data_IF_376161058711
#
_entry.id   IF_376161058711
#
_cell.length_a   1.000
_cell.length_b   1.000
_cell.length_c   1.000
_cell.angle_alpha   90.00
_cell.angle_beta   90.00
_cell.angle_gamma   90.00
#
_symmetry.space_group_name_H-M   'P 1'
#
loop_
_entity.id
_entity.type
_entity.pdbx_description
1 polymer ?
#
# COMPACT_ATOMS: atom_id res chain seq x y z
N UNK A 1 17.73 3.55 -32.00
CA UNK A 1 17.22 3.42 -30.37
C UNK A 1 15.86 3.05 -30.72
N UNK A 2 15.02 2.46 -30.50
CA UNK A 2 13.21 2.48 -30.26
C UNK A 2 13.08 3.40 -29.07
N UNK A 3 12.30 4.53 -29.69
CA UNK A 3 11.46 5.65 -28.76
C UNK A 3 11.49 4.91 -27.30
N UNK A 4 11.69 5.31 -26.04
CA UNK A 4 10.73 3.97 -24.93
C UNK A 4 9.07 4.78 -24.91
N UNK A 5 8.17 3.31 -24.90
CA UNK A 5 7.03 3.86 -24.20
C UNK A 5 7.22 4.63 -22.82
N UNK A 6 6.28 5.64 -22.92
CA UNK A 6 6.39 6.74 -21.51
C UNK A 6 4.76 6.32 -20.86
N UNK A 7 5.12 5.82 -19.40
CA UNK A 7 4.31 5.69 -18.56
C UNK A 7 4.08 6.40 -17.33
N UNK A 8 2.33 6.85 -17.12
CA UNK A 8 2.27 6.93 -16.06
C UNK A 8 1.69 6.05 -14.84
N UNK A 9 2.87 5.78 -14.11
CA UNK A 9 2.38 4.70 -12.79
C UNK A 9 1.37 5.27 -11.73
N UNK A 10 0.38 4.33 -12.09
CA UNK A 10 -0.29 4.60 -10.64
C UNK A 10 -0.34 3.57 -9.47
N UNK A 11 -0.05 3.43 -8.56
CA UNK A 11 0.29 2.54 -7.44
C UNK A 11 -0.73 2.73 -6.51
N UNK A 12 -1.25 1.30 -6.34
CA UNK A 12 -2.83 1.33 -5.38
C UNK A 12 -2.25 0.86 -3.81
N UNK A 13 -3.34 1.16 -2.86
CA UNK A 13 -2.89 0.88 -1.71
C UNK A 13 -3.23 -0.73 -1.26
N UNK A 14 -2.67 -1.08 -0.31
CA UNK A 14 -2.84 -2.58 0.21
C UNK A 14 -2.11 -3.04 1.05
N UNK A 15 -1.33 -2.52 2.06
CA UNK A 15 -0.44 -2.54 2.74
C UNK A 15 0.87 -3.57 2.58
N UNK A 16 1.32 -5.07 3.22
CA UNK A 16 2.35 -5.35 2.87
C UNK A 16 2.11 -5.89 0.94
N UNK A 17 1.56 -5.96 0.22
CA UNK A 17 1.61 -6.51 -0.76
C UNK A 17 1.48 -5.56 -1.66
N UNK A 18 1.56 -4.27 -1.05
CA UNK A 18 2.38 -3.09 -1.73
C UNK A 18 4.20 -3.21 -2.22
N UNK A 19 4.45 -4.22 -1.29
CA UNK A 19 5.81 -4.80 -1.76
C UNK A 19 6.01 -5.31 -2.98
N UNK A 20 4.59 -5.78 -3.30
CA UNK A 20 4.92 -6.07 -5.45
C UNK A 20 5.23 -5.32 -6.01
N UNK A 21 4.59 -3.82 -5.74
CA UNK A 21 5.23 -2.48 -6.75
C UNK A 21 6.49 -2.65 -7.31
N UNK A 22 7.20 -3.22 -5.90
CA UNK A 22 8.68 -2.94 -6.56
C UNK A 22 8.94 -4.04 -7.77
N UNK A 23 8.58 -5.21 -7.63
CA UNK A 23 8.48 -5.88 -8.94
C UNK A 23 8.09 -5.62 -10.18
N UNK A 24 6.62 -4.96 -9.80
CA UNK A 24 5.95 -4.01 -10.94
C UNK A 24 6.91 -2.92 -11.82
N UNK A 25 7.42 -2.71 -11.05
CA UNK A 25 8.77 -1.15 -11.24
C UNK A 25 9.86 -1.59 -11.98
N UNK A 26 10.45 -2.73 -11.55
CA UNK A 26 11.71 -3.45 -11.68
C UNK A 26 11.16 -4.04 -13.14
N UNK A 27 10.27 -4.66 -13.55
CA UNK A 27 9.68 -5.31 -14.78
C UNK A 27 9.30 -4.51 -15.78
N UNK A 28 8.81 -3.05 -15.42
CA UNK A 28 8.61 -1.99 -16.58
C UNK A 28 9.97 -1.69 -16.83
N UNK A 29 10.43 -0.97 -16.30
CA UNK A 29 12.11 -0.85 -16.70
C UNK A 29 12.60 -1.90 -17.76
N UNK A 30 12.57 -3.07 -17.64
CA UNK A 30 13.43 -4.15 -17.86
C UNK A 30 12.73 -4.42 -19.37
N UNK A 31 11.35 -4.28 -19.47
CA UNK A 31 10.59 -3.93 -20.72
C UNK A 31 10.47 -2.98 -21.62
N UNK A 32 11.63 -1.94 -21.31
CA UNK A 32 12.20 -0.83 -21.53
C UNK A 32 10.88 0.79 -21.63
N UNK A 33 10.25 0.54 -21.01
CA UNK A 33 9.48 1.23 -20.41
C UNK A 33 10.15 2.59 -19.61
N UNK A 34 9.63 3.73 -19.61
CA UNK A 34 10.03 5.03 -19.59
C UNK A 34 8.95 5.24 -18.66
N UNK A 35 9.51 5.59 -17.02
CA UNK A 35 8.33 6.49 -16.34
C UNK A 35 8.47 7.63 -15.85
N UNK A 36 7.41 8.17 -16.62
CA UNK A 36 7.48 9.54 -16.46
C UNK A 36 6.44 10.45 -15.10
N UNK A 37 5.78 9.92 -14.66
CA UNK A 37 4.69 10.12 -12.99
C UNK A 37 4.68 8.94 -12.64
N UNK A 38 4.86 9.21 -11.44
CA UNK A 38 4.30 8.36 -10.03
C UNK A 38 3.12 8.78 -9.64
N UNK A 39 2.13 8.11 -8.98
CA UNK A 39 0.94 8.62 -8.33
C UNK A 39 0.48 7.30 -7.17
N UNK A 40 0.47 7.71 -6.11
CA UNK A 40 0.97 6.18 -5.31
C UNK A 40 -0.47 6.71 -4.16
N UNK A 41 -1.19 5.76 -3.22
CA UNK A 41 -1.75 5.66 -2.31
C UNK A 41 -1.39 4.66 -1.00
N UNK A 42 -1.09 4.76 0.23
CA UNK A 42 -1.01 3.84 1.23
C UNK A 42 0.57 3.49 0.49
N UNK A 43 0.78 2.05 0.73
CA UNK A 43 1.86 1.00 0.53
C UNK A 43 2.51 1.81 -1.47
N UNK A 44 1.05 2.29 -1.87
CA UNK A 44 1.77 2.53 -3.13
C UNK A 44 2.53 3.78 -3.18
N UNK A 45 2.39 4.85 -2.33
CA UNK A 45 3.36 6.18 -2.34
C UNK A 45 4.00 5.64 -1.53
N UNK A 46 4.28 4.97 -0.74
CA UNK A 46 5.92 4.06 -0.14
C UNK A 46 6.91 4.05 -1.14
N UNK A 47 5.83 2.84 -2.10
CA UNK A 47 6.96 2.08 -2.84
C UNK A 47 7.32 3.67 -4.11
N UNK A 48 6.29 3.99 -4.42
CA UNK A 48 6.40 5.11 -5.32
C UNK A 48 7.42 6.12 -5.37
N UNK A 49 7.29 7.08 -4.27
CA UNK A 49 7.57 8.10 -3.85
C UNK A 49 9.80 7.16 -3.42
N UNK A 50 9.61 6.18 -2.85
CA UNK A 50 11.08 5.97 -2.69
C UNK A 50 11.62 5.94 -4.29
N UNK A 51 11.16 5.39 -5.24
CA UNK A 51 11.30 4.93 -6.32
C UNK A 51 11.64 6.08 -6.94
N UNK A 52 10.88 7.20 -7.35
CA UNK A 52 11.29 8.66 -7.59
C UNK A 52 12.32 9.74 -6.85
N UNK A 53 12.45 8.98 -5.55
CA UNK A 53 13.95 9.29 -4.45
C UNK A 53 15.08 8.30 -5.16
N UNK A 54 15.02 7.99 -5.96
CA UNK A 54 15.93 6.83 -6.69
C UNK A 54 17.03 5.90 -5.47
N UNK A 55 15.99 5.51 -4.75
CA UNK A 55 16.35 4.70 -3.36
C UNK A 55 15.57 3.40 -3.38
N UNK A 56 15.11 3.16 -4.41
CA UNK A 56 14.38 1.84 -4.46
C UNK A 56 15.44 0.10 -4.40
N UNK A 57 16.11 0.39 -4.90
CA UNK A 57 16.92 -0.69 -4.67
C UNK A 57 17.57 -0.94 -3.47
N UNK A 58 17.99 -0.19 -2.31
CA UNK A 58 18.09 0.01 -1.03
C UNK A 58 16.64 -0.53 -0.07
N UNK A 59 16.27 0.23 -0.59
CA UNK A 59 14.72 -0.15 0.12
C UNK A 59 14.11 -1.50 -0.27
N UNK A 60 14.59 -2.33 -1.04
CA UNK A 60 14.65 -3.18 -1.66
C UNK A 60 15.30 -4.30 -0.99
N UNK A 61 16.63 -4.04 -0.71
CA UNK A 61 17.51 -4.88 0.30
C UNK A 61 17.11 -5.16 1.36
N UNK A 62 16.65 -4.01 1.89
CA UNK A 62 16.28 -3.78 3.36
C UNK A 62 14.87 -4.73 3.78
N UNK A 63 14.04 -4.60 2.65
CA UNK A 63 12.34 -4.83 2.82
C UNK A 63 13.18 -6.65 2.37
N UNK A 64 13.69 -7.53 1.74
CA UNK A 64 14.18 -8.60 1.69
C UNK A 64 14.53 -9.56 2.86
N UNK A 65 15.54 -8.52 4.16
CA UNK A 65 15.69 -8.69 5.28
C UNK A 65 14.78 -9.18 6.48
N UNK A 66 14.15 -8.34 5.83
CA UNK A 66 12.48 -8.96 6.93
C UNK A 66 11.99 -10.26 7.47
N UNK A 67 12.38 -10.48 9.01
CA UNK A 67 11.74 -11.33 9.60
C UNK A 67 10.31 -11.01 10.09
N UNK A 68 9.64 -12.09 10.36
CA UNK A 68 8.71 -11.81 11.49
C UNK A 68 8.66 -10.58 12.93
N UNK A 69 9.94 -10.95 13.25
CA UNK A 69 10.21 -10.62 14.30
C UNK A 69 10.89 -8.76 14.50
N UNK A 70 11.37 -8.76 12.88
CA UNK A 70 11.71 -7.74 12.72
C UNK A 70 10.28 -6.73 12.46
N UNK A 71 9.34 -6.97 11.60
CA UNK A 71 8.13 -6.51 11.28
C UNK A 71 7.79 -6.40 12.47
N UNK A 72 7.62 -7.14 13.43
CA UNK A 72 7.38 -7.12 15.06
C UNK A 72 7.59 -5.64 16.08
N UNK A 73 9.14 -5.97 15.61
CA UNK A 73 9.71 -5.03 16.58
C UNK A 73 10.01 -3.39 15.75
N UNK A 74 9.57 -3.35 14.45
CA UNK A 74 9.51 -1.83 13.85
C UNK A 74 7.77 -1.60 14.13
N UNK A 75 6.98 -2.19 14.79
CA UNK A 75 5.78 -1.56 15.04
C UNK A 75 5.91 -0.83 16.24
N UNK A 76 5.90 0.22 16.46
CA UNK A 76 5.68 0.80 17.72
C UNK A 76 4.23 0.97 18.07
N UNK A 77 3.84 -0.01 18.87
CA UNK A 77 2.74 0.21 19.82
C UNK A 77 2.40 1.12 20.92
N UNK A 78 1.14 1.48 20.45
CA UNK A 78 0.60 2.56 21.55
C UNK A 78 -0.93 2.44 21.77
N UNK A 79 -1.75 2.87 22.92
CA UNK A 79 -2.49 2.71 22.86
C UNK A 79 -3.32 3.87 23.81
N UNK A 80 -3.39 4.44 22.61
CA UNK A 80 -4.62 5.51 22.21
C UNK A 80 -5.85 4.98 21.95
N UNK A 81 -7.00 6.08 22.45
CA UNK A 81 -8.49 5.78 21.33
C UNK A 81 -8.46 5.81 19.74
N UNK A 82 -7.54 6.25 19.23
CA UNK A 82 -7.17 7.16 17.73
C UNK A 82 -6.66 5.76 16.89
N UNK A 83 -5.54 4.96 17.25
CA UNK A 83 -4.60 3.89 16.85
C UNK A 83 -3.75 3.28 17.91
N UNK A 84 -3.10 1.91 17.52
CA UNK A 84 -2.13 1.43 17.83
C UNK A 84 -0.72 1.05 17.60
N UNK A 85 -0.60 1.97 16.80
CA UNK A 85 0.81 2.05 15.75
C UNK A 85 1.00 3.05 16.01
N UNK A 86 2.21 4.31 16.28
CA UNK A 86 2.67 5.24 16.29
C UNK A 86 3.43 5.72 14.83
N UNK A 87 4.17 4.44 14.70
CA UNK A 87 4.77 4.69 13.19
C UNK A 87 6.29 5.14 13.21
N UNK A 88 6.61 5.39 14.62
CA UNK A 88 7.99 6.44 13.80
C UNK A 88 8.72 5.51 13.91
N UNK A 89 8.88 4.44 14.40
CA UNK A 89 9.98 3.67 14.22
C UNK A 89 10.15 3.53 12.84
N UNK A 90 9.07 2.92 11.90
CA UNK A 90 8.87 2.43 10.96
C UNK A 90 9.60 3.45 10.16
N UNK A 91 9.03 4.86 9.71
CA UNK A 91 9.19 5.84 9.29
C UNK A 91 10.87 6.60 9.18
N UNK A 92 10.90 6.21 10.70
CA UNK A 92 12.99 6.42 11.20
C UNK A 92 13.54 5.67 10.62
N UNK A 93 13.28 4.26 10.77
CA UNK A 93 14.36 3.15 9.54
C UNK A 93 13.66 3.71 7.94
N UNK A 94 12.92 4.05 7.50
CA UNK A 94 12.83 4.06 6.22
C UNK A 94 14.06 5.74 5.80
N UNK A 95 13.35 6.52 6.84
CA UNK A 95 14.85 7.60 6.60
C UNK A 95 16.50 7.24 7.03
N UNK A 96 16.40 6.35 7.60
CA UNK A 96 17.50 5.60 7.56
C UNK A 96 18.38 5.01 6.45
N UNK A 97 17.77 4.09 5.78
CA UNK A 97 18.08 3.44 5.14
C UNK A 97 17.95 4.75 3.33
N UNK A 98 17.21 5.45 3.42
CA UNK A 98 17.06 6.13 2.18
C UNK A 98 17.42 7.39 2.12
N UNK A 99 17.99 8.44 3.30
CA UNK A 99 17.60 9.51 3.21
C UNK A 99 16.80 10.50 3.30
N UNK A 100 16.85 11.51 4.10
CA UNK A 100 15.42 12.38 4.10
C UNK A 100 15.78 13.28 2.58
N UNK A 101 14.56 13.29 2.32
CA UNK A 101 14.21 13.24 1.11
C UNK A 101 12.93 14.93 0.88
N UNK A 102 12.63 15.71 -0.05
CA UNK A 102 11.89 16.70 -0.68
C UNK A 102 11.61 16.19 -1.99
N UNK A 103 10.35 15.87 -2.31
CA UNK A 103 9.01 15.65 -3.28
C UNK A 103 9.50 16.61 -4.38
N UNK A 104 9.65 18.04 -4.03
CA UNK A 104 10.04 18.59 -5.29
C UNK A 104 11.10 18.33 -5.80
N UNK A 105 12.75 18.16 -5.28
CA UNK A 105 13.57 17.71 -5.93
C UNK A 105 13.79 16.12 -6.89
N UNK A 106 12.82 15.65 -7.01
CA UNK A 106 12.51 14.53 -7.98
C UNK A 106 13.00 14.60 -9.25
N UNK A 107 13.15 13.61 -10.33
CA UNK A 107 13.36 13.90 -11.48
C UNK A 107 12.12 13.84 -12.14
N UNK A 108 11.31 12.80 -11.37
CA UNK A 108 9.72 12.07 -12.04
C UNK A 108 8.83 12.62 -11.10
N UNK A 109 8.15 13.11 -11.43
CA UNK A 109 6.93 14.01 -10.97
C UNK A 109 6.10 12.90 -9.94
N UNK A 110 5.95 13.23 -8.42
CA UNK A 110 5.61 12.51 -7.76
C UNK A 110 4.46 12.46 -6.94
N UNK A 111 3.20 11.97 -6.45
CA UNK A 111 2.02 12.30 -5.85
C UNK A 111 1.77 11.02 -5.03
N UNK A 112 1.59 11.55 -3.64
CA UNK A 112 1.22 10.66 -2.19
C UNK A 112 -0.39 11.15 -1.80
N UNK A 113 -1.11 10.49 -2.16
CA UNK A 113 -2.51 10.84 -1.50
C UNK A 113 -2.90 10.40 0.10
N UNK A 114 -3.34 11.15 0.42
CA UNK A 114 -3.76 11.10 1.89
C UNK A 114 -5.23 11.55 1.87
N UNK A 115 -6.08 11.62 3.17
CA UNK A 115 -7.57 12.21 3.35
C UNK A 115 -7.52 12.74 4.42
N UNK A 116 -7.94 14.04 4.35
CA UNK A 116 -8.63 14.70 4.91
C UNK A 116 -9.65 14.33 5.96
N UNK A 117 -9.89 13.85 7.03
CA UNK A 117 -10.94 13.68 7.62
C UNK A 117 -11.75 14.75 8.37
N UNK A 118 -11.49 15.80 8.58
CA UNK A 118 -11.71 17.34 9.10
C UNK A 118 -12.53 17.97 7.37
N UNK A 119 -12.35 17.97 6.53
CA UNK A 119 -12.70 18.32 5.78
C UNK A 119 -13.37 18.00 4.65
N UNK A 120 -13.26 16.30 4.80
CA UNK A 120 -13.94 15.31 4.02
C UNK A 120 -13.19 15.44 2.39
N UNK A 121 -12.07 15.52 1.91
CA UNK A 121 -11.41 15.80 0.96
C UNK A 121 -9.92 15.08 1.06
N UNK A 122 -9.90 14.82 -1.00
CA UNK A 122 -8.47 14.09 -0.78
C UNK A 122 -7.48 15.13 -0.17
N UNK A 123 -5.99 15.00 -0.05
CA UNK A 123 -4.93 15.71 0.13
C UNK A 123 -3.61 15.16 -0.55
N UNK A 124 -3.34 16.03 -1.80
CA UNK A 124 -2.27 15.38 -2.97
C UNK A 124 -1.16 16.11 -2.59
N UNK A 125 -0.06 15.27 -1.71
CA UNK A 125 0.98 15.77 -1.62
C UNK A 125 2.23 15.98 -2.89
N UNK A 126 2.87 16.96 -3.34
CA UNK A 126 3.40 16.83 -4.81
C UNK A 126 4.50 17.76 -4.39
N UNK A 127 5.02 18.56 -3.27
CA UNK A 127 5.75 18.99 -2.21
C UNK A 127 6.10 18.66 -1.33
N UNK A 128 7.15 19.07 -0.70
CA UNK A 128 7.48 19.02 1.01
C UNK A 128 8.08 17.54 1.29
N UNK A 129 8.50 17.79 2.45
CA UNK A 129 9.28 16.05 2.99
C UNK A 129 8.60 15.07 2.78
N UNK A 130 8.99 14.17 2.32
CA UNK A 130 8.53 12.81 1.61
C UNK A 130 7.93 11.98 2.87
N UNK A 131 8.70 11.54 3.94
CA UNK A 131 8.04 10.76 4.77
C UNK A 131 6.96 11.39 5.33
N UNK A 132 6.91 12.54 5.57
CA UNK A 132 5.39 13.14 6.30
C UNK A 132 4.35 12.63 5.27
N UNK A 133 4.44 13.31 3.59
CA UNK A 133 3.87 12.72 3.00
C UNK A 133 3.32 11.55 3.00
N UNK A 134 3.84 10.26 3.06
CA UNK A 134 4.44 9.20 2.83
C UNK A 134 3.96 8.24 4.57
N UNK A 135 3.98 9.23 5.94
CA UNK A 135 3.52 8.77 7.20
C UNK A 135 1.87 9.34 6.90
N UNK A 136 1.41 10.42 6.14
CA UNK A 136 0.13 10.82 6.26
C UNK A 136 -0.76 9.76 5.54
N UNK A 137 -0.06 9.44 4.13
CA UNK A 137 -0.91 8.19 3.10
C UNK A 137 -1.07 7.08 3.82
N UNK A 138 -0.23 6.50 4.45
CA UNK A 138 -0.20 4.75 5.35
C UNK A 138 -0.81 4.79 6.56
N UNK A 139 -1.49 6.45 6.95
CA UNK A 139 -1.99 6.58 8.50
C UNK A 139 -3.75 6.05 8.33
N UNK A 140 -3.37 4.16 8.18
CA UNK A 140 -4.98 3.33 7.85
C UNK A 140 -5.44 3.52 9.43
N UNK A 141 -6.60 4.14 9.18
CA UNK A 141 -7.88 4.73 10.54
C UNK A 141 -7.85 3.16 11.29
N UNK A 142 -7.95 2.94 12.87
CA UNK A 142 -7.99 1.87 13.54
C UNK A 142 -6.62 1.31 13.89
N UNK A 143 -5.25 1.74 12.56
CA UNK A 143 -4.23 0.79 12.76
C UNK A 143 -3.09 1.91 13.78
N UNK A 144 -3.23 3.05 12.55
CA UNK A 144 -1.64 3.99 12.56
C UNK A 144 -2.64 5.22 13.68
N UNK A 145 -2.23 5.77 14.19
CA UNK A 145 -2.39 7.34 14.76
C UNK A 145 -2.16 7.94 13.50
N UNK A 146 -3.89 8.97 13.67
CA UNK A 146 -3.67 10.23 12.47
C UNK A 146 -2.62 11.04 12.55
N UNK A 147 -2.48 11.88 11.57
CA UNK A 147 -1.44 12.93 11.50
C UNK A 147 -2.09 14.13 11.89
N UNK A 148 -2.53 14.48 13.15
CA UNK A 148 -3.27 15.95 13.60
C UNK A 148 -2.02 17.25 13.75
N UNK A 149 -2.46 17.87 12.51
CA UNK A 149 -1.58 19.33 12.60
C UNK A 149 -2.71 20.29 12.44
N UNK A 150 -2.34 21.33 13.48
CA UNK A 150 -3.73 22.88 13.58
C UNK A 150 -5.43 22.55 12.89
N UNK A 151 -5.25 22.44 11.71
CA UNK A 151 -6.78 22.74 10.86
C UNK A 151 -7.03 21.41 9.85
N UNK A 152 -5.95 20.09 10.16
CA UNK A 152 -5.84 18.75 9.62
C UNK A 152 -5.84 17.37 9.93
N UNK A 153 -6.63 16.30 10.06
CA UNK A 153 -6.99 15.35 10.34
C UNK A 153 -6.62 14.50 9.21
N UNK A 154 -5.32 14.18 9.01
CA UNK A 154 -4.63 13.14 7.94
C UNK A 154 -4.92 11.59 8.26
N UNK A 155 -5.58 10.86 7.66
CA UNK A 155 -5.73 9.22 7.00
C UNK A 155 -5.01 8.75 5.96
N UNK A 156 -5.08 7.44 5.63
CA UNK A 156 -4.29 6.85 4.84
C UNK A 156 -5.85 7.53 3.19
N UNK A 157 -5.01 7.45 2.25
CA UNK A 157 -5.46 8.04 1.19
C UNK A 157 -6.75 7.24 0.78
N UNK A 158 -6.57 5.62 0.92
CA UNK A 158 -7.45 4.66 0.29
C UNK A 158 -9.03 5.16 1.04
N UNK A 159 -9.10 5.73 1.94
CA UNK A 159 -10.44 6.11 2.87
C UNK A 159 -11.04 6.86 1.89
N UNK A 160 -10.51 7.48 0.57
CA UNK A 160 -11.56 7.80 -0.84
C UNK A 160 -10.53 8.09 -1.67
N UNK A 161 -9.54 7.41 -2.21
CA UNK A 161 -8.83 7.23 -3.38
C UNK A 161 -7.93 6.36 -2.95
N UNK A 162 -8.30 4.84 -3.16
CA UNK A 162 -7.02 3.76 -2.97
C UNK A 162 -6.14 3.25 -4.22
N UNK A 163 -7.01 4.24 -5.58
CA UNK A 163 -6.37 3.45 -6.83
C UNK A 163 -6.59 4.88 -7.39
N UNK A 164 -5.51 5.91 -7.20
CA UNK A 164 -5.25 7.22 -7.75
C UNK A 164 -5.94 7.47 -9.34
N UNK A 165 -6.51 6.64 -10.17
CA UNK A 165 -6.33 7.14 -11.65
C UNK A 165 -6.55 8.29 -12.23
N UNK A 166 -7.68 8.96 -11.31
CA UNK A 166 -8.79 10.32 -11.69
C UNK A 166 -7.52 11.45 -11.83
N UNK A 167 -5.87 10.95 -10.65
CA UNK A 167 -4.96 12.03 -10.97
C UNK A 167 -4.10 12.05 -12.09
N UNK A 168 -3.94 11.31 -12.97
CA UNK A 168 -2.67 11.42 -14.11
C UNK A 168 -3.76 12.28 -14.94
N UNK A 169 -2.50 13.13 -15.32
CA UNK A 169 -2.24 14.23 -16.01
C UNK A 169 -1.91 13.39 -17.50
N UNK A 170 -3.24 13.08 -18.29
CA UNK A 170 -2.98 12.43 -18.94
C UNK A 170 -2.02 13.19 -20.31
N UNK A 171 -1.23 12.47 -21.54
CA UNK A 171 -0.22 12.82 -22.22
C UNK A 171 -0.76 11.81 -23.52
N UNK A 172 -0.65 12.80 -24.48
CA UNK A 172 -1.01 11.83 -26.05
C UNK A 172 0.20 10.89 -26.12
N UNK A 173 1.41 10.91 -25.46
CA UNK A 173 2.35 10.21 -25.90
C UNK A 173 2.65 9.22 -24.73
N UNK A 174 2.30 9.10 -23.58
CA UNK A 174 1.90 8.04 -22.55
C UNK A 174 1.11 7.34 -22.40
N UNK A 175 1.22 5.54 -21.95
CA UNK A 175 0.16 5.07 -21.27
C UNK A 175 0.08 5.19 -19.86
N UNK A 176 -0.98 4.93 -19.36
CA UNK A 176 -1.63 4.76 -17.94
C UNK A 176 -1.46 3.36 -17.74
N UNK A 177 -0.44 2.95 -16.73
CA UNK A 177 -0.40 1.57 -15.90
C UNK A 177 -0.58 2.06 -14.57
N UNK A 178 -1.77 0.83 -14.34
CA UNK A 178 -2.36 0.96 -12.85
C UNK A 178 -2.15 -0.57 -12.14
N UNK A 179 -1.83 -0.41 -10.67
CA UNK A 179 -1.53 -1.65 -10.01
C UNK A 179 -2.49 -2.13 -9.00
N UNK A 180 -3.49 -2.69 -9.14
CA UNK A 180 -4.49 -2.98 -8.32
C UNK A 180 -4.14 -3.74 -7.39
N UNK A 181 -3.40 -3.57 -5.92
CA UNK A 181 -2.94 -4.69 -5.33
C UNK A 181 -3.75 -5.54 -4.44
N UNK A 182 -5.32 -5.47 -4.80
CA UNK A 182 -6.27 -5.85 -3.69
C UNK A 182 -7.30 -6.39 -4.51
N UNK A 183 -6.66 -6.80 -6.05
CA UNK A 183 -7.79 -7.19 -6.88
C UNK A 183 -8.30 -8.78 -5.91
N UNK A 184 -9.57 -8.31 -6.44
CA UNK A 184 -10.53 -10.20 -6.00
C UNK A 184 -10.24 -11.27 -7.08
N UNK A 185 -9.73 -10.67 -8.07
CA UNK A 185 -9.76 -11.59 -9.41
C UNK A 185 -8.51 -12.74 -8.95
N UNK A 186 -8.65 -14.56 -8.46
CA UNK A 186 -8.30 -15.17 -8.01
C UNK A 186 -7.02 -15.58 -9.46
N UNK A 187 -5.64 -15.54 -8.90
CA UNK A 187 -5.00 -16.01 -10.54
C UNK A 187 -3.79 -16.90 -9.43
N UNK A 188 -3.94 -18.45 -9.73
CA UNK A 188 -3.57 -19.16 -8.65
C UNK A 188 -2.00 -19.19 -9.15
N UNK A 189 -1.08 -18.87 -9.95
CA UNK A 189 0.09 -18.77 -9.80
C UNK A 189 0.64 -16.79 -9.09
N UNK A 190 -0.22 -16.35 -9.26
CA UNK A 190 0.39 -15.32 -7.83
C UNK A 190 -0.23 -15.32 -6.30
N UNK A 191 -0.56 -16.93 -5.79
CA UNK A 191 -0.97 -16.99 -4.56
C UNK A 191 0.43 -17.69 -4.11
N UNK A 192 0.80 -16.90 -2.68
CA UNK A 192 1.77 -18.06 -2.22
C UNK A 192 1.26 -19.03 -1.20
N UNK A 193 1.42 -20.52 -2.03
CA UNK A 193 0.97 -21.50 -1.72
C UNK A 193 2.14 -21.77 -0.50
N UNK A 194 1.29 -21.67 0.60
CA UNK A 194 1.66 -22.05 2.29
C UNK A 194 0.43 -22.98 2.70
N UNK A 195 0.66 -23.90 3.30
CA UNK A 195 -0.02 -25.32 3.50
C UNK A 195 -1.10 -24.42 4.23
N UNK A 196 -2.53 -25.12 4.14
CA UNK A 196 -3.79 -24.66 4.64
C UNK A 196 -3.40 -24.84 5.88
N UNK A 197 -3.25 -24.14 6.45
CA UNK A 197 -3.86 -23.94 8.23
C UNK A 197 -4.18 -22.77 8.65
N UNK A 198 -5.47 -23.30 8.86
CA UNK A 198 -6.57 -22.29 9.12
C UNK A 198 -5.95 -20.94 9.21
N UNK A 199 -6.82 -20.30 7.96
CA UNK A 199 -6.57 -18.61 8.53
C UNK A 199 -7.29 -18.00 8.87
N UNK A 200 -7.35 -18.26 10.28
CA UNK A 200 -8.41 -17.41 11.15
C UNK A 200 -7.61 -17.60 12.72
N UNK A 201 -6.36 -16.44 12.65
CA UNK A 201 -6.37 -15.89 14.40
C UNK A 201 -5.68 -14.30 13.23
N UNK A 202 -6.08 -13.16 14.00
CA UNK A 202 -5.81 -12.28 13.86
C UNK A 202 -4.77 -11.77 14.11
N UNK A 203 -3.79 -11.31 13.29
CA UNK A 203 -2.53 -10.78 13.19
C UNK A 203 -2.15 -10.14 14.45
N UNK A 204 -3.16 -9.24 15.24
CA UNK A 204 -3.10 -8.52 16.12
C UNK A 204 -3.85 -9.10 17.07
N UNK A 205 -4.60 -10.39 17.32
CA UNK A 205 -4.46 -10.95 18.52
C UNK A 205 -3.32 -11.90 18.87
N UNK A 206 -2.14 -11.62 18.69
CA UNK A 206 -0.87 -12.35 18.86
C UNK A 206 0.00 -11.11 19.80
N UNK A 207 -0.74 -9.52 19.79
CA UNK A 207 -0.02 -8.78 19.71
C UNK A 207 -0.96 -7.69 20.70
N UNK A 208 -2.10 -7.91 21.10
CA UNK A 208 -2.92 -7.32 22.18
C UNK A 208 -2.30 -8.09 23.50
N UNK A 209 -2.20 -6.65 24.19
CA UNK A 209 -1.92 -6.93 25.97
C UNK A 209 -2.90 -8.36 26.26
N UNK A 210 -2.72 -9.09 27.44
CA UNK A 210 -3.31 -10.60 27.93
C UNK A 210 -4.70 -10.04 28.57
N UNK A 211 -4.62 -8.53 29.20
CA UNK A 211 -5.92 -7.55 29.70
C UNK A 211 -6.88 -7.69 28.30
N UNK A 212 -6.43 -7.50 27.35
CA UNK A 212 -7.35 -7.13 25.80
C UNK A 212 -7.52 -8.66 25.67
N UNK A 213 -6.62 -9.63 25.33
CA UNK A 213 -7.30 -10.81 25.28
C UNK A 213 -8.18 -11.52 26.02
N UNK A 214 -8.39 -11.31 27.28
CA UNK A 214 -9.07 -11.58 28.57
C UNK A 214 -10.39 -11.29 28.19
N UNK A 215 -10.53 -9.70 28.03
CA UNK A 215 -11.61 -8.86 27.34
C UNK A 215 -12.63 -9.41 26.37
N UNK A 216 -11.74 -10.07 25.21
CA UNK A 216 -12.06 -10.64 23.76
C UNK A 216 -12.57 -12.03 24.11
N UNK A 217 -11.87 -12.59 24.89
CA UNK A 217 -11.98 -13.87 25.13
C UNK A 217 -13.46 -14.31 25.80
N UNK A 218 -13.66 -13.54 26.97
CA UNK A 218 -14.85 -13.34 28.08
C UNK A 218 -16.42 -13.29 27.05
N UNK A 219 -15.60 -13.14 25.98
CA UNK A 219 -17.24 -12.34 24.76
C UNK A 219 -17.55 -13.60 23.79
N UNK A 220 -16.64 -14.61 23.51
CA UNK A 220 -16.32 -15.61 22.36
C UNK A 220 -17.52 -16.31 22.57
N UNK A 221 -17.19 -17.08 24.34
CA UNK A 221 -18.47 -18.01 24.79
C UNK A 221 -19.47 -17.45 24.39
N UNK A 222 -20.14 -16.39 23.62
CA UNK A 222 -21.51 -16.08 23.53
C UNK A 222 -21.66 -16.20 21.90
N UNK A 223 -20.64 -16.38 20.42
CA UNK A 223 -20.79 -16.11 19.83
C UNK A 223 -20.55 -17.19 18.85
N UNK A 224 -21.68 -18.13 17.94
CA UNK A 224 -21.42 -18.29 17.09
C UNK A 224 -22.26 -16.76 15.82
N UNK A 225 -20.99 -17.21 14.85
CA UNK A 225 -21.80 -15.71 13.74
C UNK A 225 -21.47 -14.29 14.18
N UNK A 226 -20.76 -13.73 14.96
CA UNK A 226 -20.48 -12.08 15.11
C UNK A 226 -19.04 -11.75 14.89
N UNK A 227 -18.81 -10.74 13.77
CA UNK A 227 -17.82 -9.92 13.84
C UNK A 227 -17.61 -9.11 15.11
N UNK A 228 -16.36 -8.95 15.69
CA UNK A 228 -15.83 -7.59 16.65
C UNK A 228 -16.18 -6.69 15.89
N UNK A 229 -16.53 -5.44 16.48
CA UNK A 229 -16.64 -3.71 16.07
C UNK A 229 -15.21 -3.63 15.45
N UNK A 230 -13.83 -4.03 15.54
CA UNK A 230 -12.57 -3.97 14.74
C UNK A 230 -12.84 -4.51 13.54
N UNK A 231 -13.28 -5.97 13.74
CA UNK A 231 -13.65 -6.77 12.27
C UNK A 231 -14.11 -6.18 11.16
N UNK A 232 -15.41 -5.47 11.79
CA UNK A 232 -16.46 -4.85 10.99
C UNK A 232 -15.62 -3.50 10.56
N UNK A 233 -14.72 -3.20 11.10
CA UNK A 233 -14.63 -1.73 10.83
C UNK A 233 -13.71 -2.03 9.80
N UNK A 234 -12.61 -3.19 9.85
CA UNK A 234 -11.66 -3.32 8.70
C UNK A 234 -12.61 -4.19 7.40
N UNK A 235 -13.39 -4.73 7.60
CA UNK A 235 -14.20 -5.53 6.73
C UNK A 235 -14.85 -4.30 5.89
N UNK A 236 -15.45 -3.26 6.69
CA UNK A 236 -16.12 -2.02 5.61
C UNK A 236 -15.29 -1.29 5.32
N UNK A 237 -14.00 -0.88 5.95
CA UNK A 237 -12.86 -0.28 5.07
C UNK A 237 -12.40 -0.99 3.60
N UNK A 238 -12.22 -2.13 4.01
CA UNK A 238 -11.86 -3.14 2.87
C UNK A 238 -12.45 -3.11 1.07
N UNK A 239 -14.13 -3.09 1.93
CA UNK A 239 -15.36 -3.20 1.03
C UNK A 239 -15.55 -2.22 0.35
N UNK A 240 -15.22 -0.56 1.21
CA UNK A 240 -15.16 0.37 0.72
C UNK A 240 -14.07 0.98 -0.25
N UNK A 241 -12.97 0.24 -0.21
CA UNK A 241 -11.75 0.52 -1.09
C UNK A 241 -12.21 -0.38 -2.28
N UNK A 242 -12.46 -0.98 -2.14
CA UNK A 242 -12.99 -2.47 -3.29
C UNK A 242 -13.85 -1.51 -4.16
N UNK A 243 -14.67 -1.59 -3.87
CA UNK A 243 -15.83 -0.50 -4.71
C UNK A 243 -15.38 1.05 -5.32
N UNK A 244 -14.80 1.86 -4.65
CA UNK A 244 -14.03 2.70 -5.54
C UNK A 244 -12.83 2.22 -6.15
N UNK A 245 -12.19 1.01 -5.69
CA UNK A 245 -10.94 0.57 -6.83
C UNK A 245 -11.61 0.39 -8.12
N UNK A 246 -12.98 -0.44 -8.12
CA UNK A 246 -13.45 -0.85 -9.32
C UNK A 246 -14.23 0.16 -10.17
N UNK A 247 -14.76 1.55 -9.52
CA UNK A 247 -15.47 2.36 -10.28
C UNK A 247 -14.47 3.15 -10.67
N UNK A 248 -12.98 3.50 -10.33
CA UNK A 248 -11.88 4.21 -10.62
C UNK A 248 -10.98 3.62 -11.92
N UNK A 249 -11.10 2.27 -11.82
CA UNK A 249 -10.39 1.20 -13.12
C UNK A 249 -11.95 1.70 -13.68
N UNK A 250 -13.39 1.22 -14.10
CA UNK A 250 -14.41 0.94 -14.78
C UNK A 250 -14.53 2.28 -15.54
N UNK A 251 -14.23 3.51 -14.50
CA UNK A 251 -14.56 5.42 -15.56
C UNK A 251 -12.64 5.33 -15.80
N UNK A 252 -11.84 5.62 -15.48
CA UNK A 252 -10.12 6.25 -16.49
C UNK A 252 -10.44 5.25 -17.08
N UNK A 253 -10.17 3.49 -17.28
CA UNK A 253 -9.78 2.75 -18.21
C UNK A 253 -8.41 2.91 -18.32
N UNK A 254 -7.26 2.65 -17.62
CA UNK A 254 -6.08 2.37 -17.64
C UNK A 254 -5.67 1.26 -18.75
N UNK A 255 -4.61 1.85 -19.85
CA UNK A 255 -4.10 1.03 -20.96
C UNK A 255 -3.74 -0.47 -20.66
N UNK A 256 -2.83 -0.50 -19.04
CA UNK A 256 -2.61 -1.69 -18.63
C UNK A 256 -3.04 -1.74 -17.09
N UNK A 257 -4.11 -2.76 -16.80
CA UNK A 257 -4.39 -2.98 -15.53
C UNK A 257 -3.48 -4.02 -14.74
N UNK A 258 -2.47 -3.82 -13.60
CA UNK A 258 -1.83 -4.79 -13.19
C UNK A 258 -2.42 -4.96 -11.84
N UNK A 259 -3.32 -6.36 -11.69
CA UNK A 259 -4.23 -7.20 -10.65
C UNK A 259 -2.95 -8.19 -10.18
N UNK A 260 -2.71 -7.66 -8.76
CA UNK A 260 -1.89 -8.87 -7.38
C UNK A 260 -3.41 -9.56 -6.70
N UNK A 261 -3.94 -10.56 -6.51
CA UNK A 261 -4.64 -10.90 -5.81
C UNK A 261 -4.84 -10.62 -4.07
N UNK A 262 -5.67 -10.40 -3.39
CA UNK A 262 -5.73 -10.04 -2.20
C UNK A 262 -5.61 -10.72 -1.35
N UNK A 263 -5.46 -12.16 -1.48
CA UNK A 263 -5.46 -13.52 -0.71
C UNK A 263 -3.78 -13.96 -0.64
N UNK A 264 -2.93 -12.86 -1.50
CA UNK A 264 -1.41 -13.23 -1.77
C UNK A 264 -0.95 -13.10 -0.30
N UNK A 265 -1.27 -12.43 0.65
CA UNK A 265 -0.67 -11.79 1.91
C UNK A 265 -1.89 -11.14 2.85
N UNK A 266 -1.17 -11.42 3.90
CA UNK A 266 -2.24 -10.30 5.05
C UNK A 266 -1.01 -9.07 5.31
N UNK A 267 -1.69 -8.07 5.74
CA UNK A 267 -1.44 -6.60 5.90
C UNK A 267 0.02 -6.18 6.32
N UNK A 268 0.53 -7.32 7.48
CA UNK A 268 1.60 -6.64 7.81
C UNK A 268 2.58 -7.72 7.53
N UNK A 269 2.31 -8.72 6.25
CA UNK A 269 3.32 -10.20 6.22
C UNK A 269 4.66 -9.42 5.69
N UNK A 270 4.85 -8.80 5.99
CA UNK A 270 6.05 -7.52 5.15
C UNK A 270 7.46 -8.92 5.00
N UNK A 271 7.43 -9.21 5.88
CA UNK A 271 8.39 -10.79 6.21
C UNK A 271 8.29 -11.56 4.41
N UNK A 272 7.35 -11.64 3.88
CA UNK A 272 6.97 -12.40 2.15
C UNK A 272 7.61 -11.48 1.58
N UNK A 273 8.19 -10.60 1.71
CA UNK A 273 8.81 -9.52 0.67
C UNK A 273 9.33 -10.19 -0.75
N UNK A 274 10.00 -11.08 -0.41
CA UNK A 274 10.77 -12.19 -1.57
C UNK A 274 9.81 -12.53 -2.69
N UNK A 275 8.73 -12.85 -2.23
CA UNK A 275 7.40 -13.34 -3.03
C UNK A 275 6.74 -12.69 -3.13
N UNK A 276 6.57 -11.66 -2.42
CA UNK A 276 5.77 -10.56 -3.40
C UNK A 276 6.25 -9.73 -4.27
N UNK A 277 7.65 -9.61 -4.38
CA UNK A 277 8.44 -9.09 -5.16
C UNK A 277 8.31 -10.34 -6.73
N UNK A 278 8.96 -10.95 -6.59
CA UNK A 278 8.63 -12.03 -7.68
C UNK A 278 6.92 -12.17 -8.40
N UNK A 279 5.87 -12.29 -7.13
CA UNK A 279 4.53 -11.96 -7.39
C UNK A 279 4.27 -10.60 -8.86
N UNK A 280 4.77 -9.35 -8.11
CA UNK A 280 4.46 -8.41 -8.92
C UNK A 280 5.31 -7.65 -9.93
N UNK A 281 6.48 -8.95 -10.27
CA UNK A 281 7.09 -9.05 -11.46
C UNK A 281 6.17 -10.02 -12.80
N UNK A 282 5.90 -10.89 -12.08
CA UNK A 282 4.61 -12.13 -12.69
C UNK A 282 3.41 -11.22 -12.92
N UNK A 283 2.60 -10.65 -12.16
CA UNK A 283 1.42 -9.72 -12.34
C UNK A 283 1.43 -8.97 -13.76
N UNK A 284 2.75 -8.01 -14.00
CA UNK A 284 3.15 -7.29 -14.75
C UNK A 284 2.59 -8.02 -16.07
N UNK A 285 4.01 -8.87 -16.06
CA UNK A 285 4.25 -9.98 -17.74
C UNK A 285 2.54 -10.20 -17.73
N UNK A 286 1.67 -11.20 -16.66
CA UNK A 286 0.95 -11.63 -17.39
C UNK A 286 -0.39 -10.26 -17.80
N UNK A 287 -0.54 -8.95 -17.04
CA UNK A 287 -0.85 -7.63 -17.52
C UNK A 287 -0.79 -7.73 -19.18
N UNK A 288 0.49 -7.19 -18.93
CA UNK A 288 1.33 -7.27 -20.59
C UNK A 288 0.66 -7.76 -21.61
N UNK A 289 0.68 -9.49 -21.58
CA UNK A 289 0.24 -10.83 -22.54
C UNK A 289 -1.72 -10.17 -22.82
N UNK A 290 -1.65 -9.76 -21.54
CA UNK A 290 -3.13 -9.45 -22.09
C UNK A 290 -3.66 -8.38 -22.89
N UNK A 291 -2.44 -7.28 -22.64
CA UNK A 291 -2.88 -5.90 -23.27
C UNK A 291 -2.46 -6.23 -25.16
N UNK A 292 -1.78 -7.12 -25.69
CA UNK A 292 -1.25 -7.31 -26.62
C UNK A 292 -2.11 -8.26 -27.62
#
# INVERSE_FOLDING_TARGET
MSEKKKVHLVLGSGGARGVAHIGVIEELEKEGYEIIEVIGCSMGAVVGGIYCAGQLSEYKKWMLSLTKKGVFDLLDFTFTSQGFVKGEKLFGKHIEVTGQQKIEDFKIPFTAVATDMKHHKEVHFKEGDLFKALRASVSIPGIFTPIVDEDLVLVDGGVLNPLPINLVQKRDDAIIVAVDINSRTIVEDLLIKEEKKQRKKYWFENILPDSIKEFAQNHEERKKESFSLFELMESTFSFTQDRLTELMIEHYKPDILVEVPRDTCDTFEFYKSKQLVEIGARAFRNALAKSV
#
